data_IF_720413682246
#
_entry.id   IF_720413682246
#
_cell.length_a   1.000
_cell.length_b   1.000
_cell.length_c   1.000
_cell.angle_alpha   90.00
_cell.angle_beta   90.00
_cell.angle_gamma   90.00
#
_symmetry.space_group_name_H-M   'P 1'
#
loop_
_entity.id
_entity.type
_entity.pdbx_description
1 polymer ?
#
# COMPACT_ATOMS: atom_id res chain seq x y z
N UNK A 1 1.11 -3.67 -10.66
CA UNK A 1 0.80 -4.02 -9.96
C UNK A 1 -0.42 -3.54 -9.85
N UNK A 2 -1.15 -4.81 -9.59
CA UNK A 2 -2.82 -4.97 -9.14
C UNK A 2 -2.74 -5.61 -8.06
N UNK A 3 -4.03 -5.51 -7.60
CA UNK A 3 -4.50 -6.10 -6.04
C UNK A 3 -6.06 -6.91 -6.53
N UNK A 4 -5.68 -7.75 -7.77
CA UNK A 4 -6.90 -8.30 -8.83
C UNK A 4 -7.32 -9.61 -8.90
N UNK A 5 -5.64 -9.99 -8.17
CA UNK A 5 -5.45 -11.89 -8.34
C UNK A 5 -6.69 -12.64 -7.51
N UNK A 6 -6.56 -13.57 -7.94
CA UNK A 6 -7.45 -14.64 -7.18
C UNK A 6 -6.61 -15.18 -5.81
N UNK A 7 -5.11 -14.72 -5.69
CA UNK A 7 -4.48 -14.75 -5.10
C UNK A 7 -5.02 -13.98 -3.92
N UNK A 8 -5.75 -12.99 -3.73
CA UNK A 8 -5.42 -11.70 -2.97
C UNK A 8 -7.69 -11.67 -2.80
N UNK A 9 -8.17 -12.87 -3.04
CA UNK A 9 -9.55 -12.96 -2.92
C UNK A 9 -9.96 -14.22 -2.10
N UNK A 10 -10.98 -13.72 -1.72
CA UNK A 10 -11.73 -14.90 -0.76
C UNK A 10 -13.14 -15.50 -1.54
N UNK A 11 -13.44 -14.84 -2.70
CA UNK A 11 -14.66 -15.03 -3.57
C UNK A 11 -13.92 -15.81 -4.54
N UNK A 12 -14.63 -16.76 -5.33
CA UNK A 12 -14.24 -17.64 -6.51
C UNK A 12 -14.80 -16.94 -7.99
N UNK A 13 -14.25 -16.37 -8.75
CA UNK A 13 -14.81 -15.37 -9.77
C UNK A 13 -15.10 -14.35 -9.56
N UNK A 14 -15.17 -13.54 -8.37
CA UNK A 14 -15.74 -12.19 -7.62
C UNK A 14 -14.24 -11.63 -6.69
N UNK A 15 -14.62 -10.39 -6.77
CA UNK A 15 -13.36 -10.00 -5.89
C UNK A 15 -14.19 -9.79 -4.33
N UNK A 16 -13.76 -9.91 -3.17
CA UNK A 16 -14.11 -10.20 -1.78
C UNK A 16 -12.72 -10.06 -0.96
N UNK A 17 -12.61 -9.53 -0.39
CA UNK A 17 -11.62 -9.56 0.86
C UNK A 17 -11.78 -8.17 1.66
N UNK A 18 -12.85 -9.15 2.33
CA UNK A 18 -13.19 -8.23 3.81
C UNK A 18 -12.07 -8.15 4.66
N UNK A 19 -12.69 -7.24 5.96
CA UNK A 19 -11.36 -7.06 7.17
C UNK A 19 -11.02 -8.09 8.14
N UNK A 20 -10.22 -7.99 7.51
CA UNK A 20 -9.24 -9.21 8.36
C UNK A 20 -9.37 -10.85 7.97
N UNK A 21 -10.04 -10.79 7.05
CA UNK A 21 -10.19 -12.16 6.34
C UNK A 21 -8.93 -12.49 5.92
N UNK A 22 -8.66 -13.77 5.37
CA UNK A 22 -7.30 -14.37 4.84
C UNK A 22 -6.70 -13.52 3.34
N UNK A 23 -7.85 -13.31 2.41
CA UNK A 23 -7.56 -12.39 1.43
C UNK A 23 -7.13 -11.03 2.14
N UNK A 24 -7.37 -10.74 3.40
CA UNK A 24 -6.62 -9.01 3.66
C UNK A 24 -5.60 -9.36 3.81
N UNK A 25 -4.81 -10.84 4.53
CA UNK A 25 -3.58 -10.92 5.06
C UNK A 25 -2.51 -11.17 3.93
N UNK A 26 -3.43 -11.98 3.16
CA UNK A 26 -2.96 -12.26 1.63
C UNK A 26 -2.08 -10.80 0.69
N UNK A 27 -3.24 -9.89 0.83
CA UNK A 27 -2.40 -8.50 0.21
C UNK A 27 -2.10 -7.59 1.09
N UNK A 28 -2.15 -7.76 1.85
CA UNK A 28 -0.82 -7.19 3.30
C UNK A 28 0.39 -7.34 2.38
N UNK A 29 0.70 -8.85 2.62
CA UNK A 29 2.25 -9.34 2.34
C UNK A 29 2.13 -8.51 1.03
N UNK A 30 1.44 -8.98 0.03
CA UNK A 30 1.74 -8.46 -1.28
C UNK A 30 2.16 -6.88 -1.05
N UNK A 31 1.31 -6.33 -0.62
CA UNK A 31 1.73 -4.55 -0.12
C UNK A 31 3.07 -4.30 0.36
N UNK A 32 3.21 -5.07 0.90
CA UNK A 32 4.32 -4.66 1.69
C UNK A 32 5.69 -4.77 0.94
N UNK A 33 5.16 -5.99 -0.04
CA UNK A 33 6.52 -6.51 -0.72
C UNK A 33 6.56 -5.53 -2.30
N UNK A 34 5.82 -4.93 -2.33
CA UNK A 34 5.84 -3.63 -3.25
C UNK A 34 6.22 -2.61 -2.45
N UNK A 35 5.60 -2.09 -1.91
CA UNK A 35 6.18 -0.70 -0.81
C UNK A 35 8.24 -1.29 -0.34
N UNK A 36 8.55 -2.19 -0.14
CA UNK A 36 9.97 -2.30 -0.09
C UNK A 36 10.64 -2.42 -1.31
N UNK A 37 10.29 -2.77 -2.58
CA UNK A 37 10.42 -2.85 -3.38
C UNK A 37 10.66 -1.40 -3.73
N UNK A 38 9.38 -0.42 -3.53
CA UNK A 38 9.52 1.06 -3.86
C UNK A 38 10.78 1.65 -2.67
N UNK A 39 11.36 1.02 -1.96
CA UNK A 39 12.60 1.63 -0.66
C UNK A 39 12.08 2.28 0.28
N UNK A 40 10.61 1.58 0.69
CA UNK A 40 9.91 2.22 1.85
C UNK A 40 10.22 0.71 3.08
N UNK A 41 10.48 1.24 4.05
CA UNK A 41 10.29 0.53 5.62
C UNK A 41 9.18 0.44 5.56
N UNK A 42 8.71 -1.13 5.94
CA UNK A 42 7.46 -1.39 5.94
C UNK A 42 6.79 -1.98 7.60
N UNK A 43 5.44 -1.82 8.37
CA UNK A 43 4.98 -2.25 9.13
C UNK A 43 3.78 -2.88 9.11
N UNK A 44 3.15 -3.73 10.22
CA UNK A 44 1.89 -3.60 10.41
C UNK A 44 1.49 -2.96 11.72
N UNK A 45 0.35 -2.18 12.49
CA UNK A 45 -0.02 -1.77 13.26
C UNK A 45 -0.69 -2.71 13.81
N UNK A 46 -0.91 -2.31 15.45
CA UNK A 46 -2.02 -3.32 16.13
C UNK A 46 -3.64 -3.47 15.68
N UNK A 47 -3.91 -2.49 14.64
CA UNK A 47 -5.18 -2.30 13.90
C UNK A 47 -5.27 -2.87 12.85
N UNK A 48 -3.58 -4.02 12.68
CA UNK A 48 -4.05 -4.59 11.05
C UNK A 48 -4.03 -3.29 9.79
N UNK A 49 -3.29 -2.05 9.97
CA UNK A 49 -3.21 -1.12 8.83
C UNK A 49 -1.75 -1.79 8.51
N UNK A 50 -1.82 -1.65 7.44
CA UNK A 50 0.05 -1.88 6.63
C UNK A 50 0.18 -0.67 5.98
N UNK A 51 1.43 -0.54 6.99
CA UNK A 51 2.25 1.62 6.31
C UNK A 51 3.33 0.54 5.55
N UNK A 52 3.83 2.04 5.12
CA UNK A 52 5.06 1.83 4.40
C UNK A 52 5.83 3.24 4.64
N UNK A 53 6.58 3.57 4.87
CA UNK A 53 7.87 5.00 5.21
C UNK A 53 9.08 5.12 4.33
N UNK A 54 9.16 6.10 4.03
CA UNK A 54 10.42 6.59 3.58
C UNK A 54 10.45 7.86 4.39
N UNK A 55 11.98 8.04 4.82
CA UNK A 55 12.13 9.63 5.32
C UNK A 55 12.29 10.61 4.34
N UNK A 56 11.97 12.05 4.88
CA UNK A 56 12.89 13.12 3.68
C UNK A 56 14.16 13.41 4.24
N UNK A 57 14.86 14.14 3.59
CA UNK A 57 15.84 15.35 4.28
C UNK A 57 16.00 15.60 5.70
N UNK A 58 14.34 15.80 6.44
CA UNK A 58 14.13 16.22 7.24
C UNK A 58 13.06 15.91 8.28
N UNK A 59 13.49 14.45 8.56
CA UNK A 59 12.95 13.01 9.64
C UNK A 59 12.04 13.63 10.35
N UNK A 60 12.27 14.97 10.85
CA UNK A 60 11.79 15.21 11.96
C UNK A 60 10.38 16.24 11.59
N UNK A 61 10.12 16.46 10.22
CA UNK A 61 9.16 17.37 9.75
C UNK A 61 7.71 16.49 9.79
N UNK A 62 6.50 17.25 9.61
CA UNK A 62 5.21 16.34 9.77
C UNK A 62 5.36 15.35 8.27
N UNK A 63 5.17 14.18 8.38
CA UNK A 63 4.86 13.07 7.42
C UNK A 63 3.65 13.55 6.47
N UNK A 64 3.94 13.51 4.95
CA UNK A 64 2.51 13.25 4.24
C UNK A 64 2.37 12.40 3.81
N UNK A 65 0.67 11.92 4.51
CA UNK A 65 0.08 11.06 4.39
C UNK A 65 -0.58 10.44 3.28
N UNK A 66 -0.73 9.79 2.66
CA UNK A 66 -1.46 9.20 1.43
C UNK A 66 -1.43 7.59 1.27
N UNK A 67 -3.05 7.37 0.47
CA UNK A 67 -3.19 6.09 0.90
C UNK A 67 -4.79 5.56 0.34
N UNK A 68 -5.26 4.66 0.83
CA UNK A 68 -6.61 4.57 1.18
C UNK A 68 -7.04 3.03 1.52
N UNK A 69 -7.74 2.48 1.67
CA UNK A 69 -8.12 1.52 1.96
C UNK A 69 -8.03 -0.22 0.93
N UNK A 70 -7.74 -1.04 1.87
CA UNK A 70 -7.58 -2.25 1.02
C UNK A 70 -8.45 -3.34 0.62
N UNK A 71 -9.49 -3.32 1.50
CA UNK A 71 -10.87 -4.17 1.82
C UNK A 71 -11.80 -3.65 1.11
N UNK A 72 -12.24 -4.93 0.70
CA UNK A 72 -13.63 -4.75 -0.17
C UNK A 72 -15.05 -5.57 0.43
N UNK A 73 -16.02 -4.80 -0.45
CA UNK A 73 -17.09 -5.48 0.07
C UNK A 73 -17.12 -6.85 -0.74
N UNK A 74 -18.03 -7.61 -0.74
CA UNK A 74 -18.62 -9.19 -1.58
C UNK A 74 -18.78 -8.63 -3.32
N UNK A 75 -18.13 -9.17 -4.02
CA UNK A 75 -18.57 -8.79 -5.85
C UNK A 75 -17.99 -7.05 -5.74
N UNK A 76 -16.99 -6.50 -5.29
CA UNK A 76 -16.82 -5.71 -5.40
C UNK A 76 -15.92 -4.85 -6.66
N UNK A 77 -16.24 -4.05 -6.64
CA UNK A 77 -15.42 -3.12 -7.94
C UNK A 77 -13.75 -2.78 -7.99
N UNK A 78 -13.04 -3.11 -8.94
CA UNK A 78 -11.44 -3.37 -8.67
C UNK A 78 -10.98 -2.12 -8.40
N UNK A 79 -11.31 -1.38 -8.51
CA UNK A 79 -10.67 0.32 -8.00
C UNK A 79 -10.91 0.94 -6.92
N UNK A 80 -11.98 0.67 -6.43
CA UNK A 80 -12.29 1.31 -4.98
C UNK A 80 -11.43 0.91 -3.76
N UNK A 81 -10.50 1.68 -2.98
CA UNK A 81 -9.79 1.64 -2.49
C UNK A 81 -8.24 1.26 -2.38
N UNK A 82 -8.13 -0.06 -3.43
CA UNK A 82 -7.02 -0.62 -3.95
C UNK A 82 -6.27 0.63 -5.08
N UNK A 83 -6.92 1.18 -5.91
CA UNK A 83 -6.33 1.81 -6.97
C UNK A 83 -5.50 3.56 -6.15
N UNK A 84 -5.97 3.78 -5.19
CA UNK A 84 -5.20 4.92 -3.99
C UNK A 84 -3.68 4.47 -3.25
N UNK A 85 -3.76 2.74 -3.10
CA UNK A 85 -2.42 2.52 -2.70
C UNK A 85 -1.79 2.30 -3.70
N UNK A 86 -1.97 1.57 -4.77
CA UNK A 86 -1.25 1.13 -5.64
C UNK A 86 -0.60 2.60 -6.09
N UNK A 87 -1.25 3.84 -6.69
CA UNK A 87 -0.97 4.54 -7.21
C UNK A 87 0.23 5.15 -6.58
N UNK A 88 0.14 5.25 -4.84
CA UNK A 88 0.75 5.99 -3.71
C UNK A 88 2.17 5.36 -3.64
N UNK A 89 1.96 3.79 -3.88
CA UNK A 89 3.14 3.47 -4.15
C UNK A 89 3.92 3.25 -4.94
N UNK A 90 3.38 3.84 -6.50
CA UNK A 90 3.21 3.69 -7.84
C UNK A 90 4.49 4.99 -8.07
N UNK A 91 4.01 5.78 -7.24
CA UNK A 91 4.67 7.11 -7.37
C UNK A 91 6.19 7.53 -7.02
N UNK A 92 5.62 6.92 -4.86
CA UNK A 92 7.14 6.55 -4.83
C UNK A 92 8.07 5.68 -5.37
N UNK A 93 7.84 4.55 -6.27
CA UNK A 93 8.90 3.97 -6.98
C UNK A 93 9.16 4.57 -8.10
N UNK A 94 8.35 5.35 -9.16
CA UNK A 94 9.30 5.72 -9.93
C UNK A 94 10.03 7.46 -9.17
N UNK A 95 10.04 7.87 -8.11
CA UNK A 95 10.69 8.68 -7.05
C UNK A 95 12.22 8.02 -7.17
N UNK A 96 11.99 6.73 -6.84
CA UNK A 96 13.06 5.96 -6.39
C UNK A 96 14.28 5.42 -7.85
N UNK A 97 13.37 4.75 -8.55
CA UNK A 97 13.91 4.79 -9.74
C UNK A 97 14.56 5.86 -10.88
N UNK A 98 14.02 7.10 -10.42
CA UNK A 98 14.43 8.27 -11.04
C UNK A 98 15.72 9.34 -9.77
N UNK A 99 16.05 8.50 -8.35
CA UNK A 99 17.35 8.49 -8.14
C UNK A 99 16.49 10.52 -7.42
N UNK A 100 15.37 10.29 -6.60
CA UNK A 100 14.25 11.47 -6.18
C UNK A 100 13.78 11.18 -4.88
N UNK A 101 14.17 9.86 -4.39
CA UNK A 101 12.99 9.25 -3.18
C UNK A 101 13.64 10.23 -1.84
N UNK A 102 15.17 9.43 -1.85
CA UNK A 102 15.58 10.77 -0.92
C UNK A 102 15.90 12.06 -0.71
N UNK A 103 15.33 12.17 -1.92
CA UNK A 103 15.43 14.26 -1.38
C UNK A 103 14.31 15.13 -1.54
N UNK A 104 12.88 13.65 -1.11
CA UNK A 104 11.97 14.26 -0.38
C UNK A 104 11.87 15.33 1.23
N UNK A 105 11.81 16.65 1.29
CA UNK A 105 11.52 17.76 1.77
C UNK A 105 11.38 17.02 3.14
N UNK A 106 10.15 15.74 3.23
CA UNK A 106 9.70 15.59 4.36
C UNK A 106 9.60 14.15 4.70
N UNK A 107 9.56 13.02 5.54
CA UNK A 107 8.70 11.80 5.50
C UNK A 107 7.39 11.64 4.86
N UNK A 108 7.26 10.57 3.79
CA UNK A 108 6.15 10.54 3.17
C UNK A 108 5.81 8.94 3.45
N UNK A 109 4.54 8.55 4.25
CA UNK A 109 3.82 7.55 4.55
C UNK A 109 2.76 7.10 3.71
N UNK A 110 2.97 5.53 3.18
CA UNK A 110 1.54 5.10 2.57
C UNK A 110 0.88 4.42 3.97
N UNK A 111 -0.56 4.53 3.51
CA UNK A 111 -1.15 3.53 4.15
C UNK A 111 -2.67 2.77 3.69
#
# INVERSE_FOLDING_TARGET
>A
MLLLDEQVSDGNGYLERTFLSPASMRAINVIREWMEDAGLRTWVDQMGNVHGRVEGVNPNAEALLIGSHMDTVVDAGMFDGSLGIVSAISALKALKVNGKLEKLKRPVEVR
#
